data_IF_299687211318
#
_entry.id   IF_299687211318
#
_cell.length_a   1.000
_cell.length_b   1.000
_cell.length_c   1.000
_cell.angle_alpha   90.00
_cell.angle_beta   90.00
_cell.angle_gamma   90.00
#
_symmetry.space_group_name_H-M   'P 1'
#
loop_
_entity.id
_entity.type
_entity.pdbx_description
1 polymer ?
#
# COMPACT_ATOMS: atom_id res chain seq x y z
N UNK A 1 -8.89 14.19 -14.26
CA UNK A 1 -8.78 12.89 -15.05
C UNK A 1 -9.26 11.77 -14.23
N UNK A 2 -10.10 11.08 -13.98
CA UNK A 2 -10.37 9.75 -13.04
C UNK A 2 -8.54 8.52 -14.18
N UNK A 3 -8.10 7.89 -12.80
CA UNK A 3 -6.91 7.43 -13.13
C UNK A 3 -7.57 5.43 -13.19
N UNK A 4 -7.26 4.98 -14.10
CA UNK A 4 -8.01 3.41 -13.98
C UNK A 4 -7.03 2.39 -13.88
N UNK A 5 -7.85 1.62 -12.69
CA UNK A 5 -6.55 0.63 -12.70
C UNK A 5 -6.10 -0.39 -14.51
N UNK A 6 -5.10 -1.10 -14.28
CA UNK A 6 -4.96 -1.51 -15.45
C UNK A 6 -5.28 -3.01 -15.07
N UNK A 7 -5.76 -3.33 -14.01
CA UNK A 7 -6.13 -4.95 -13.44
C UNK A 7 -7.50 -5.20 -13.33
N UNK A 8 -8.42 -4.09 -13.11
CA UNK A 8 -9.64 -4.00 -12.54
C UNK A 8 -10.95 -2.48 -13.31
N UNK A 9 -11.64 -2.68 -13.13
CA UNK A 9 -11.90 -1.63 -13.36
C UNK A 9 -12.83 -0.59 -12.67
N UNK A 10 -11.87 -0.49 -11.71
CA UNK A 10 -11.85 0.59 -10.59
C UNK A 10 -10.77 1.93 -11.26
N UNK A 11 -11.76 2.87 -10.99
CA UNK A 11 -11.45 4.47 -10.92
C UNK A 11 -10.53 5.19 -9.78
N UNK A 12 -9.53 6.11 -9.79
CA UNK A 12 -9.57 6.75 -8.79
C UNK A 12 -9.29 7.97 -9.03
N UNK A 13 -9.56 9.43 -8.06
CA UNK A 13 -9.21 10.41 -8.11
C UNK A 13 -7.93 11.43 -8.01
N UNK A 14 -6.78 10.51 -7.66
CA UNK A 14 -5.13 10.86 -7.52
C UNK A 14 -4.59 9.34 -7.91
N UNK A 15 -3.60 9.82 -8.43
CA UNK A 15 -2.67 9.18 -8.76
C UNK A 15 -1.84 8.45 -8.14
N UNK A 16 -1.79 8.86 -6.79
CA UNK A 16 -0.88 7.83 -5.29
C UNK A 16 -2.46 6.80 -4.95
N UNK A 17 -3.30 7.27 -4.87
CA UNK A 17 -4.11 6.21 -5.00
C UNK A 17 -4.51 4.58 -5.25
N UNK A 18 -4.76 5.44 -6.77
CA UNK A 18 -4.43 4.15 -8.12
C UNK A 18 -3.23 3.16 -7.63
N UNK A 19 -1.57 3.85 -7.33
CA UNK A 19 -0.21 3.45 -7.24
C UNK A 19 -0.81 2.03 -6.03
N UNK A 20 -0.90 2.62 -4.88
CA UNK A 20 -1.04 1.88 -3.94
C UNK A 20 -1.97 0.56 -4.09
N UNK A 21 -3.21 1.03 -4.80
CA UNK A 21 -4.53 -0.10 -5.12
C UNK A 21 -3.70 -1.21 -6.17
N UNK A 22 -2.55 -0.78 -6.68
CA UNK A 22 -2.09 -1.73 -7.88
C UNK A 22 -1.01 -2.57 -6.57
N UNK A 23 -0.55 -2.17 -5.96
CA UNK A 23 -0.15 -3.26 -4.94
C UNK A 23 -1.26 -4.04 -4.44
N UNK A 24 -2.73 -4.10 -4.30
CA UNK A 24 -3.51 -5.09 -4.07
C UNK A 24 -3.41 -6.50 -5.39
N UNK A 25 -2.75 -6.24 -6.34
CA UNK A 25 -2.93 -7.16 -7.67
C UNK A 25 -1.59 -7.72 -7.72
N UNK A 26 -0.54 -6.88 -7.49
CA UNK A 26 1.19 -7.62 -7.41
C UNK A 26 1.09 -8.48 -6.19
N UNK A 27 0.61 -7.64 -5.22
CA UNK A 27 1.27 -8.14 -3.87
C UNK A 27 2.33 -7.49 -3.00
N UNK A 28 2.87 -6.60 -3.88
CA UNK A 28 3.68 -5.45 -3.10
C UNK A 28 3.42 -4.84 -1.76
N UNK A 29 4.48 -4.89 -0.87
CA UNK A 29 4.79 -4.89 0.13
C UNK A 29 6.12 -3.81 0.34
N UNK A 30 5.93 -2.53 -0.29
CA UNK A 30 7.55 -2.14 -0.28
C UNK A 30 7.46 -1.30 1.26
N UNK A 31 6.72 -1.13 2.07
CA UNK A 31 7.08 -0.67 3.72
C UNK A 31 6.80 -1.93 4.26
N UNK A 32 8.27 -1.70 5.03
CA UNK A 32 8.73 -3.01 5.50
C UNK A 32 8.49 -2.39 7.15
N UNK A 33 8.23 -3.28 8.41
CA UNK A 33 8.47 -2.65 9.83
C UNK A 33 9.89 -2.26 10.71
N UNK A 34 10.17 -1.57 10.64
CA UNK A 34 11.63 -1.37 11.02
C UNK A 34 11.98 -1.90 12.31
N UNK A 35 10.97 -2.52 13.19
CA UNK A 35 11.11 -3.05 14.92
C UNK A 35 11.88 -4.62 14.04
N UNK A 36 13.33 -4.09 14.85
CA UNK A 36 13.94 -6.18 14.80
C UNK A 36 12.77 -6.87 15.00
N UNK A 37 12.97 -7.72 14.80
CA UNK A 37 12.39 -9.33 14.83
C UNK A 37 10.74 -9.15 14.24
N UNK A 38 10.17 -7.80 13.75
CA UNK A 38 8.65 -8.20 13.67
C UNK A 38 8.40 -8.78 12.23
N UNK A 39 9.06 -8.37 11.25
CA UNK A 39 8.92 -9.03 9.73
C UNK A 39 7.85 -8.73 8.98
N UNK A 40 7.37 -7.67 10.06
CA UNK A 40 5.55 -7.28 9.02
C UNK A 40 5.74 -6.70 7.76
N UNK A 41 4.98 -6.74 7.00
CA UNK A 41 5.09 -5.38 5.32
C UNK A 41 3.78 -5.06 5.52
N UNK A 42 3.51 -3.88 4.47
CA UNK A 42 2.37 -3.05 4.12
C UNK A 42 2.59 -2.87 2.55
N UNK A 43 1.52 -3.01 2.24
CA UNK A 43 1.33 -2.28 0.88
C UNK A 43 1.16 -0.58 0.80
N UNK A 44 0.95 0.14 2.05
CA UNK A 44 0.33 1.36 2.32
C UNK A 44 1.64 1.60 3.49
N UNK A 45 2.28 3.20 3.19
CA UNK A 45 3.22 3.52 4.08
C UNK A 45 1.99 4.28 5.85
N UNK A 46 1.03 4.79 5.56
CA UNK A 46 0.13 5.06 6.85
C UNK A 46 -0.47 3.78 7.41
N UNK A 47 -0.14 2.91 6.84
CA UNK A 47 -0.64 1.12 7.43
C UNK A 47 0.24 0.80 8.77
N UNK A 48 1.30 0.44 7.93
CA UNK A 48 2.92 0.71 8.24
C UNK A 48 3.52 1.55 9.88
N UNK A 49 3.43 2.41 9.73
CA UNK A 49 3.40 3.95 10.50
C UNK A 49 2.33 3.58 11.84
N UNK A 50 1.04 3.25 11.43
CA UNK A 50 0.24 2.94 12.47
C UNK A 50 0.26 1.96 13.04
N UNK A 51 1.01 0.68 12.40
CA UNK A 51 1.39 -0.16 13.28
C UNK A 51 2.34 -0.62 14.20
N UNK A 52 3.76 0.50 13.50
CA UNK A 52 4.55 0.49 14.42
C UNK A 52 4.72 1.40 15.81
N UNK A 53 3.25 2.28 15.91
CA UNK A 53 2.99 2.98 16.76
C UNK A 53 3.13 2.16 17.84
N UNK A 54 2.31 1.12 17.56
CA UNK A 54 1.72 0.21 18.59
C UNK A 54 2.67 -1.09 19.31
N UNK A 55 4.41 -1.40 18.20
CA UNK A 55 5.05 -1.94 19.23
C UNK A 55 5.58 -0.99 20.16
#
# INVERSE_FOLDING_TARGET
RRHACPHCAKRFNRPSSLAIHVNTHTGDKPFKCPFPNCGREFNVNSNMRRHYRKH
#
